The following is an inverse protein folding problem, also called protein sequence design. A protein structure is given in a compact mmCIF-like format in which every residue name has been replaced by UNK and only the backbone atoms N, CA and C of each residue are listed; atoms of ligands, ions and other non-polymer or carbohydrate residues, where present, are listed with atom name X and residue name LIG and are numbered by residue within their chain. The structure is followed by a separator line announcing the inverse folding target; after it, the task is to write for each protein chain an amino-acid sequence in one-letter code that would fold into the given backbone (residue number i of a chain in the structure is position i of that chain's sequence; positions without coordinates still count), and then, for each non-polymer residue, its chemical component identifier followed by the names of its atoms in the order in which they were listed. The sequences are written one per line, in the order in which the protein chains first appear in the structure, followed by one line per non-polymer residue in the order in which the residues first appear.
data_IF_037975873191
#
_entry.id   IF_037975873191
#
_cell.length_a   1.000
_cell.length_b   1.000
_cell.length_c   1.000
_cell.angle_alpha   90.00
_cell.angle_beta   90.00
_cell.angle_gamma   90.00
#
_symmetry.space_group_name_H-M   'P 1'
#
loop_
_entity.id
_entity.type
_entity.pdbx_description
1 polymer ?
#
# COMPACT_ATOMS: atom_id res chain seq x y z
N UNK A 1 37.76 35.03 6.27
CA UNK A 1 36.66 34.08 5.86
C UNK A 1 36.02 34.99 6.60
N UNK A 2 34.94 34.58 5.61
CA UNK A 2 33.40 35.15 6.26
C UNK A 2 32.89 34.30 6.71
N UNK A 3 32.04 34.36 8.24
CA UNK A 3 31.76 33.40 9.05
C UNK A 3 30.13 33.20 8.69
N UNK A 4 29.81 32.24 8.10
CA UNK A 4 28.69 31.75 7.57
C UNK A 4 27.83 32.10 9.03
N UNK A 5 26.53 32.93 8.98
CA UNK A 5 25.99 33.00 9.98
C UNK A 5 24.59 31.67 9.69
N UNK A 6 24.74 30.87 11.11
CA UNK A 6 23.65 29.69 11.04
C UNK A 6 22.17 30.32 11.23
N UNK A 7 21.52 29.76 10.25
CA UNK A 7 20.39 30.44 9.98
C UNK A 7 19.05 29.72 11.32
N UNK A 8 19.90 28.84 11.99
CA UNK A 8 18.83 28.04 13.09
C UNK A 8 19.50 27.78 14.08
N UNK A 9 20.41 28.63 14.87
CA UNK A 9 20.66 28.59 16.19
C UNK A 9 21.98 27.72 16.36
N UNK A 10 22.66 27.00 15.36
CA UNK A 10 24.06 26.68 15.73
C UNK A 10 24.16 25.00 14.74
N UNK A 11 23.12 25.00 13.97
CA UNK A 11 22.92 23.31 13.16
C UNK A 11 23.88 24.24 11.78
N UNK A 12 24.80 23.25 11.22
CA UNK A 12 24.92 24.07 10.01
C UNK A 12 24.26 24.19 8.52
N UNK A 13 22.77 23.21 8.68
CA UNK A 13 22.44 22.76 8.21
C UNK A 13 20.70 22.60 8.14
N UNK A 14 19.90 23.32 7.42
CA UNK A 14 18.63 23.51 8.03
C UNK A 14 18.04 22.18 6.80
N UNK A 15 17.09 21.23 7.77
CA UNK A 15 16.27 20.50 7.64
C UNK A 15 15.57 20.87 5.97
N UNK A 16 15.41 20.30 4.71
CA UNK A 16 14.45 21.20 3.45
C UNK A 16 13.00 20.10 4.16
N UNK A 17 12.09 20.71 3.60
CA UNK A 17 10.57 20.57 4.26
C UNK A 17 10.39 19.42 3.27
N UNK A 18 11.08 19.07 2.19
CA UNK A 18 10.52 17.75 1.54
C UNK A 18 11.93 17.33 0.82
N UNK A 19 12.28 16.67 1.65
CA UNK A 19 13.75 16.10 2.24
C UNK A 19 13.57 14.76 0.81
N UNK A 20 12.70 14.12 0.60
CA UNK A 20 12.81 12.70 0.08
C UNK A 20 12.76 13.19 -1.69
N UNK A 21 13.25 12.26 -1.88
CA UNK A 21 13.58 12.58 -4.02
C UNK A 21 13.28 11.49 -4.58
N UNK A 22 12.57 11.20 -5.58
CA UNK A 22 12.19 9.97 -6.62
C UNK A 22 12.87 10.39 -7.81
N UNK A 23 13.57 9.48 -8.81
CA UNK A 23 13.70 9.69 -10.08
C UNK A 23 13.87 8.72 -11.08
N UNK A 24 12.84 8.33 -11.68
CA UNK A 24 12.20 7.25 -12.52
C UNK A 24 12.06 7.23 -13.86
N UNK A 25 12.63 6.47 -14.64
CA UNK A 25 12.12 6.34 -15.78
C UNK A 25 11.24 5.34 -16.73
N UNK A 26 10.55 5.94 -17.89
CA UNK A 26 9.35 5.36 -18.85
C UNK A 26 10.32 4.46 -19.55
N UNK A 27 9.24 3.34 -19.99
CA UNK A 27 9.37 2.76 -20.96
C UNK A 27 10.62 3.22 -22.55
N UNK A 28 9.77 4.83 -22.99
CA UNK A 28 10.39 5.73 -23.86
C UNK A 28 11.79 6.26 -23.59
N UNK A 29 11.93 5.81 -22.42
CA UNK A 29 13.42 6.45 -21.50
C UNK A 29 13.01 7.81 -21.41
N UNK A 30 12.04 8.07 -20.67
CA UNK A 30 11.92 9.59 -20.56
C UNK A 30 11.91 9.56 -18.83
N UNK A 31 12.85 10.91 -18.09
CA UNK A 31 13.25 11.02 -17.05
C UNK A 31 12.05 11.46 -16.27
N UNK A 32 11.85 11.30 -15.19
CA UNK A 32 10.89 12.07 -14.55
C UNK A 32 11.34 12.23 -13.32
N UNK A 33 11.23 13.14 -12.39
CA UNK A 33 11.96 13.57 -10.58
C UNK A 33 10.39 14.23 -10.22
N UNK A 34 10.29 13.52 -8.60
CA UNK A 34 9.67 14.11 -7.39
C UNK A 34 10.36 14.41 -6.03
N UNK A 35 9.56 15.24 -5.45
CA UNK A 35 10.05 15.30 -3.93
C UNK A 35 8.70 15.39 -3.24
N UNK A 36 9.25 14.56 -1.74
CA UNK A 36 8.48 14.46 -1.05
C UNK A 36 8.37 15.01 0.29
N UNK A 37 7.58 15.10 1.38
CA UNK A 37 7.64 15.38 2.39
C UNK A 37 7.66 14.62 3.21
N UNK A 38 7.50 12.83 3.14
CA UNK A 38 7.55 11.69 3.98
C UNK A 38 8.09 11.04 3.11
N UNK A 39 9.06 9.91 3.94
CA UNK A 39 8.90 8.82 3.09
C UNK A 39 7.67 8.05 2.35
N UNK A 40 6.58 7.45 3.26
CA UNK A 40 5.35 7.11 2.91
C UNK A 40 5.08 7.21 1.31
N UNK A 41 4.78 8.66 1.34
CA UNK A 41 4.73 9.39 0.15
C UNK A 41 5.72 8.64 -1.37
N UNK A 42 6.67 9.22 -0.85
CA UNK A 42 7.46 8.39 -2.26
C UNK A 42 8.07 7.30 -2.40
N UNK A 43 7.72 6.38 -1.37
CA UNK A 43 7.64 4.36 -1.75
C UNK A 43 5.57 4.36 -2.35
N UNK A 44 5.24 4.84 -1.86
CA UNK A 44 3.37 4.83 -2.92
C UNK A 44 3.99 5.03 -4.18
N UNK A 45 4.20 6.80 -4.30
CA UNK A 45 4.77 6.71 -6.04
C UNK A 45 5.68 6.02 -6.36
N UNK A 46 6.62 5.70 -5.94
CA UNK A 46 7.83 4.67 -6.58
C UNK A 46 7.28 3.28 -7.08
N UNK A 47 6.09 3.02 -6.03
CA UNK A 47 5.61 1.38 -6.48
C UNK A 47 4.47 2.21 -7.40
N UNK A 48 3.71 2.84 -7.41
CA UNK A 48 2.78 2.93 -8.72
C UNK A 48 3.47 3.31 -9.81
N UNK A 49 4.75 3.64 -9.50
CA UNK A 49 5.34 4.00 -11.21
C UNK A 49 6.03 2.81 -11.58
N UNK A 50 6.34 1.87 -10.23
CA UNK A 50 7.11 0.56 -11.10
C UNK A 50 5.67 -0.14 -11.54
N UNK A 51 4.69 -0.33 -10.67
CA UNK A 51 3.35 -0.70 -11.31
C UNK A 51 3.27 -0.63 -12.79
N UNK A 52 3.06 0.52 -13.30
CA UNK A 52 3.17 1.68 -14.62
C UNK A 52 4.20 1.47 -15.89
N UNK A 53 5.35 0.30 -15.08
CA UNK A 53 6.23 0.02 -16.19
C UNK A 53 7.40 0.52 -15.84
N UNK A 54 7.98 1.71 -15.01
CA UNK A 54 8.77 2.59 -14.69
C UNK A 54 9.57 1.96 -13.64
N UNK A 55 11.06 2.53 -14.54
CA UNK A 55 12.01 2.01 -13.42
C UNK A 55 12.73 3.03 -12.91
N UNK A 56 13.02 2.63 -11.14
CA UNK A 56 13.45 3.89 -10.50
C UNK A 56 14.58 3.38 -10.45
N UNK A 57 15.10 5.00 -10.65
CA UNK A 57 16.80 4.99 -11.14
C UNK A 57 17.45 5.74 -9.36
N UNK A 58 16.48 6.59 -8.75
CA UNK A 58 17.37 6.89 -7.29
C UNK A 58 15.82 7.11 -6.84
N UNK A 59 16.14 7.15 -5.42
CA UNK A 59 14.79 7.29 -4.78
C UNK A 59 15.96 7.17 -2.92
N UNK A 60 16.33 8.84 -2.69
CA UNK A 60 16.94 9.15 -1.54
C UNK A 60 16.42 10.01 -0.16
N UNK A 61 16.34 10.16 0.79
CA UNK A 61 16.35 11.29 1.54
C UNK A 61 17.57 11.82 1.90
N UNK A 62 17.44 13.24 1.49
CA UNK A 62 18.53 14.19 1.12
C UNK A 62 19.26 14.49 2.49
N UNK A 63 18.48 14.95 3.46
CA UNK A 63 19.21 15.36 4.55
C UNK A 63 20.11 14.41 5.19
N UNK A 64 19.81 12.89 4.99
CA UNK A 64 20.62 12.52 5.41
C UNK A 64 21.65 10.85 4.16
N UNK A 65 21.27 11.87 3.20
CA UNK A 65 21.86 11.13 2.14
C UNK A 65 21.57 9.83 2.17
N UNK A 66 20.92 9.04 2.81
CA UNK A 66 20.28 7.74 2.93
C UNK A 66 19.50 7.13 1.61
N UNK A 67 19.59 6.21 1.13
CA UNK A 67 19.10 5.34 0.22
C UNK A 67 17.51 4.80 1.07
N UNK A 68 16.24 5.36 -0.13
CA UNK A 68 15.05 4.86 0.46
C UNK A 68 14.62 3.13 0.18
N UNK A 69 14.53 2.91 1.16
CA UNK A 69 14.15 1.27 0.43
C UNK A 69 12.25 0.98 -0.08
N UNK A 70 12.60 0.88 -1.48
CA UNK A 70 11.04 1.12 -1.84
C UNK A 70 10.15 -0.76 -1.94
N UNK A 71 9.37 -0.44 -1.18
CA UNK A 71 8.63 -2.03 -0.88
C UNK A 71 8.34 -2.75 -2.41
N UNK A 72 8.05 -3.85 -2.22
CA UNK A 72 7.20 -5.21 -3.01
C UNK A 72 5.98 -3.97 -3.71
N UNK A 73 5.80 -4.63 -4.69
CA UNK A 73 4.05 -4.13 -4.93
C UNK A 73 3.19 -5.17 -3.85
N UNK A 74 2.02 -4.22 -3.72
CA UNK A 74 1.09 -4.81 -3.36
C UNK A 74 0.40 -5.35 -4.17
N UNK A 75 -0.17 -6.53 -4.37
CA UNK A 75 -0.86 -7.48 -5.32
C UNK A 75 -2.18 -8.46 -4.82
N UNK A 76 -2.80 -8.51 -5.83
CA UNK A 76 -3.63 -9.61 -5.49
C UNK A 76 -3.66 -10.53 -5.05
N UNK A 77 -2.26 -11.19 -5.50
CA UNK A 77 -1.95 -12.69 -4.68
C UNK A 77 -1.68 -12.19 -3.34
N UNK A 78 -0.74 -11.02 -2.54
CA UNK A 78 -1.04 -10.74 -1.21
C UNK A 78 -2.37 -10.79 -0.59
N UNK A 79 -3.15 -9.62 -1.43
CA UNK A 79 -4.49 -10.00 -0.92
C UNK A 79 -5.07 -11.10 -0.18
N UNK A 80 -5.67 -11.98 -1.47
CA UNK A 80 -5.79 -13.27 -1.40
C UNK A 80 -5.11 -14.20 0.15
N UNK A 81 -3.81 -14.17 -0.10
CA UNK A 81 -2.84 -14.54 1.20
C UNK A 81 -3.27 -14.07 2.29
N UNK A 82 -3.77 -12.86 2.74
CA UNK A 82 -4.19 -11.91 4.13
C UNK A 82 -5.85 -12.15 4.38
N UNK A 83 -6.73 -12.43 3.38
CA UNK A 83 -8.07 -13.03 3.62
C UNK A 83 -7.82 -13.68 4.10
N UNK A 84 -7.20 -15.33 3.20
CA UNK A 84 -7.20 -16.74 3.98
C UNK A 84 -6.13 -17.13 5.22
N UNK A 85 -5.63 -16.55 5.71
CA UNK A 85 -4.86 -16.18 6.87
C UNK A 85 -5.93 -15.49 7.69
N UNK A 86 -6.95 -14.54 7.47
CA UNK A 86 -7.47 -14.19 8.98
C UNK A 86 -8.75 -15.44 8.68
N UNK A 87 -9.10 -16.07 7.61
CA UNK A 87 -10.13 -16.54 7.86
C UNK A 87 -10.01 -18.17 8.72
N UNK A 88 -8.66 -18.49 8.49
CA UNK A 88 -7.91 -19.50 8.35
C UNK A 88 -7.72 -19.64 9.77
N UNK A 89 -7.06 -18.39 10.79
CA UNK A 89 -6.94 -18.26 11.82
C UNK A 89 -8.36 -17.53 12.84
N UNK A 90 -9.82 -17.38 12.41
CA UNK A 90 -10.55 -17.64 12.78
C UNK A 90 -11.27 -19.00 12.37
N UNK A 91 -11.38 -20.06 11.82
CA UNK A 91 -11.38 -21.39 11.81
C UNK A 91 -10.74 -21.94 13.04
N UNK A 92 -9.30 -21.78 12.70
CA UNK A 92 -8.21 -22.43 13.98
C UNK A 92 -9.31 -21.96 15.44
N UNK A 93 -9.53 -20.60 15.60
CA UNK A 93 -10.15 -20.21 16.96
C UNK A 93 -11.67 -20.86 17.35
N UNK A 94 -12.36 -21.07 16.55
CA UNK A 94 -13.39 -22.07 16.36
C UNK A 94 -14.74 -21.16 16.01
N UNK A 95 -14.46 -20.24 15.42
CA UNK A 95 -15.87 -19.20 15.72
C UNK A 95 -16.66 -20.46 14.85
N UNK A 96 -18.28 -19.91 14.88
CA UNK A 96 -19.36 -20.17 14.37
C UNK A 96 -20.22 -19.86 13.05
N UNK A 97 -19.87 -18.46 13.24
CA UNK A 97 -19.98 -17.42 12.12
C UNK A 97 -18.70 -16.90 11.76
N UNK A 98 -18.41 -16.45 10.86
CA UNK A 98 -16.98 -15.42 10.40
C UNK A 98 -17.39 -14.35 9.13
N UNK A 99 -16.98 -13.33 9.95
CA UNK A 99 -17.34 -12.04 9.16
C UNK A 99 -15.96 -11.31 8.92
N UNK A 100 -15.15 -11.64 7.51
CA UNK A 100 -13.95 -10.53 7.70
C UNK A 100 -14.43 -9.38 7.01
N UNK A 101 -13.93 -8.14 7.61
CA UNK A 101 -13.85 -6.76 7.22
C UNK A 101 -12.77 -6.53 6.88
N UNK A 102 -12.98 -5.80 5.69
CA UNK A 102 -11.82 -5.58 5.03
C UNK A 102 -11.84 -4.13 5.06
N UNK A 103 -10.55 -3.03 5.62
CA UNK A 103 -10.48 -1.70 5.56
C UNK A 103 -9.96 -1.23 4.44
N UNK A 104 -10.29 -0.32 4.47
CA UNK A 104 -8.89 0.24 2.94
C UNK A 104 -8.15 2.00 3.10
N UNK A 105 -7.28 2.32 3.54
CA UNK A 105 -7.07 3.72 3.10
C UNK A 105 -7.42 4.38 2.79
N UNK A 106 -8.84 4.27 1.92
CA UNK A 106 -9.73 5.53 1.54
C UNK A 106 -10.97 5.81 2.37
N UNK A 107 -11.13 5.16 3.22
CA UNK A 107 -11.98 4.79 4.26
C UNK A 107 -12.90 4.01 3.94
N UNK A 108 -12.91 3.35 2.96
CA UNK A 108 -14.11 2.09 2.53
C UNK A 108 -13.49 0.96 3.29
N UNK A 109 -14.82 0.34 3.26
CA UNK A 109 -15.35 -1.31 4.43
C UNK A 109 -15.71 -2.05 3.38
N UNK A 110 -15.17 -3.33 3.26
CA UNK A 110 -16.08 -4.36 2.86
C UNK A 110 -15.95 -5.50 3.93
N UNK A 111 -17.35 -6.28 3.20
CA UNK A 111 -17.28 -7.25 4.20
C UNK A 111 -17.51 -8.81 3.55
N UNK A 112 -16.65 -9.54 3.94
CA UNK A 112 -16.73 -11.09 3.11
C UNK A 112 -17.68 -12.06 4.13
N UNK A 113 -18.39 -12.74 3.99
CA UNK A 113 -19.58 -13.57 4.96
C UNK A 113 -19.35 -14.99 4.51
N UNK A 114 -18.76 -15.61 5.42
CA UNK A 114 -18.96 -17.19 5.00
C UNK A 114 -20.43 -18.02 5.43
N UNK A 115 -21.34 -18.09 4.50
CA UNK A 115 -22.68 -18.65 4.39
C UNK A 115 -22.65 -19.92 3.78
N UNK A 116 -24.07 -20.65 4.39
CA UNK A 116 -24.48 -21.77 4.01
C UNK A 116 -24.52 -22.31 2.53
N UNK A 117 -24.61 -21.09 1.55
CA UNK A 117 -24.85 -21.02 0.18
C UNK A 117 -23.40 -20.78 -0.67
N UNK A 118 -22.08 -20.37 0.39
CA UNK A 118 -20.91 -19.86 0.25
C UNK A 118 -20.54 -18.98 0.44
N UNK A 119 -19.46 -17.91 -0.13
CA UNK A 119 -19.01 -16.87 0.41
C UNK A 119 -19.58 -15.75 -0.22
N UNK A 120 -20.00 -14.79 0.17
CA UNK A 120 -20.88 -13.35 0.11
C UNK A 120 -20.48 -12.27 0.50
N UNK A 121 -19.88 -11.25 -0.32
CA UNK A 121 -19.22 -9.76 -0.16
C UNK A 121 -20.42 -8.84 -0.64
N UNK A 122 -20.44 -7.92 0.69
CA UNK A 122 -21.58 -6.82 0.30
C UNK A 122 -21.87 -5.75 -0.69
N UNK A 123 -20.66 -6.16 -1.61
CA UNK A 123 -20.77 -4.96 -2.90
C UNK A 123 -21.18 -5.81 -4.17
N UNK A 124 -21.23 -7.10 -3.93
CA UNK A 124 -22.17 -8.08 -5.17
C UNK A 124 -23.54 -9.19 -4.38
N UNK A 125 -24.13 -9.30 -5.42
CA UNK A 125 -25.64 -9.78 -5.29
C UNK A 125 -25.49 -11.00 -5.36
N UNK A 126 -24.69 -11.58 -5.56
CA UNK A 126 -24.54 -13.36 -5.77
C UNK A 126 -23.09 -13.88 -4.88
N UNK A 127 -23.17 -14.97 -4.77
CA UNK A 127 -22.10 -15.94 -3.95
C UNK A 127 -21.08 -16.66 -4.99
N UNK A 128 -19.86 -16.74 -4.46
CA UNK A 128 -18.51 -17.08 -4.64
C UNK A 128 -18.23 -18.81 -3.87
N UNK A 129 -17.70 -19.85 -5.30
CA UNK A 129 -17.70 -20.99 -4.33
C UNK A 129 -16.26 -20.89 -3.27
N UNK A 130 -15.35 -20.25 -3.56
CA UNK A 130 -14.23 -20.47 -2.86
C UNK A 130 -13.98 -18.46 -2.21
N UNK A 131 -13.23 -18.47 -1.01
CA UNK A 131 -12.44 -17.02 -0.54
C UNK A 131 -11.83 -16.86 -1.58
N UNK A 132 -10.81 -17.26 -2.21
CA UNK A 132 -10.05 -16.54 -2.67
C UNK A 132 -10.49 -16.15 -3.97
N UNK A 133 -11.81 -16.95 -5.23
CA UNK A 133 -12.22 -15.88 -6.23
C UNK A 133 -12.88 -14.70 -5.38
N UNK A 134 -13.45 -14.99 -4.61
CA UNK A 134 -14.14 -13.59 -3.76
C UNK A 134 -13.46 -12.63 -3.51
N UNK A 135 -12.33 -12.83 -2.85
CA UNK A 135 -10.95 -11.58 -3.15
C UNK A 135 -10.65 -11.37 -4.22
N UNK A 136 -9.92 -12.02 -4.89
CA UNK A 136 -9.69 -11.86 -6.57
C UNK A 136 -10.54 -10.61 -7.09
N UNK A 137 -11.44 -10.89 -7.30
CA UNK A 137 -13.18 -10.35 -7.77
C UNK A 137 -13.38 -8.97 -7.07
N UNK A 138 -13.27 -8.95 -5.80
CA UNK A 138 -13.14 -7.38 -4.65
C UNK A 138 -12.10 -7.21 -4.80
N UNK A 139 -10.83 -7.45 -4.89
CA UNK A 139 -9.60 -6.79 -4.88
C UNK A 139 -9.58 -5.71 -6.45
N UNK A 140 -9.86 -6.69 -8.20
CA UNK A 140 -9.68 -6.44 -8.95
C UNK A 140 -11.01 -5.28 -9.60
N UNK A 141 -12.39 -5.79 -9.46
CA UNK A 141 -13.19 -5.05 -9.10
C UNK A 141 -13.93 -3.71 -8.49
N UNK A 142 -13.81 -3.94 -6.84
CA UNK A 142 -14.43 -3.03 -6.08
C UNK A 142 -13.31 -2.19 -5.41
N UNK A 143 -11.89 -2.77 -4.71
CA UNK A 143 -11.24 -1.57 -4.33
C UNK A 143 -11.32 -1.08 -4.13
N UNK A 144 -10.92 0.44 -4.02
CA UNK A 144 -10.13 1.42 -4.05
C UNK A 144 -9.17 1.98 -3.05
N UNK A 145 -8.15 1.78 -3.49
CA UNK A 145 -7.11 2.08 -2.40
C UNK A 145 -6.43 1.26 -2.16
N UNK A 146 -5.54 0.62 -0.71
CA UNK A 146 -4.92 -0.32 -0.60
C UNK A 146 -5.67 -0.92 0.91
N UNK A 147 -5.69 -1.99 0.76
CA UNK A 147 -6.65 -2.59 1.93
C UNK A 147 -5.43 -2.53 2.99
N UNK A 148 -5.89 -1.81 4.22
CA UNK A 148 -4.97 -1.51 5.52
C UNK A 148 -5.18 -2.32 6.70
N UNK A 149 -6.27 -3.00 6.83
CA UNK A 149 -6.38 -4.12 8.13
C UNK A 149 -7.88 -4.94 7.75
N UNK A 150 -7.41 -6.14 7.40
CA UNK A 150 -8.58 -7.82 7.81
C UNK A 150 -8.45 -8.11 9.01
N UNK A 151 -9.99 -8.00 9.75
CA UNK A 151 -10.67 -8.71 11.08
C UNK A 151 -11.70 -9.21 10.82
N UNK A 152 -12.22 -9.60 12.24
CA UNK A 152 -12.94 -10.87 12.30
C UNK A 152 -14.24 -10.02 13.55
N UNK A 153 -15.58 -9.85 13.01
CA UNK A 153 -16.30 -9.24 13.00
C UNK A 153 -17.56 -10.59 13.47
#
# INVERSE_FOLDING_TARGET
MSEFKALDGGKPFMQPESPFFLLTEDEEGNVSYCWWDNEEGLQEDAVERRSNGERIICAIEISSCRDVEIPPEYTVDDFIEEVNSAYDDAKEKGFDSIVLVVETDTEQTYYINDTEDGFQCDEFDYYFEDLDSIAETLFNEKIIGKPIEIRID
#
